data_IF_894261726047
#
_entry.id   IF_894261726047
#
_cell.length_a   1.000
_cell.length_b   1.000
_cell.length_c   1.000
_cell.angle_alpha   90.00
_cell.angle_beta   90.00
_cell.angle_gamma   90.00
#
_symmetry.space_group_name_H-M   'P 1'
#
loop_
_entity.id
_entity.type
_entity.pdbx_description
1 polymer ?
#
# COMPACT_ATOMS: atom_id res chain seq x y z
N UNK A 1 -25.65 4.92 -15.19
CA UNK A 1 -25.18 4.70 -13.38
C UNK A 1 -24.12 5.06 -13.98
N UNK A 2 -23.61 6.64 -12.88
CA UNK A 2 -22.55 7.26 -13.13
C UNK A 2 -21.74 6.27 -11.86
N UNK A 3 -21.08 6.01 -12.15
CA UNK A 3 -19.59 5.27 -11.27
C UNK A 3 -19.43 5.57 -10.10
N UNK A 4 -18.99 4.91 -9.06
CA UNK A 4 -18.42 5.10 -7.93
C UNK A 4 -17.17 6.07 -7.76
N UNK A 5 -17.30 7.39 -7.12
CA UNK A 5 -16.04 8.27 -7.17
C UNK A 5 -15.24 7.81 -6.00
N UNK A 6 -13.70 7.15 -6.15
CA UNK A 6 -12.82 7.08 -5.24
C UNK A 6 -12.60 7.85 -4.54
N UNK A 7 -11.81 9.02 -5.15
CA UNK A 7 -10.84 9.93 -5.05
C UNK A 7 -11.33 10.97 -5.03
N UNK A 8 -10.22 12.48 -4.54
CA UNK A 8 -10.30 13.48 -4.23
C UNK A 8 -8.72 13.67 -4.58
N UNK A 9 -9.03 14.44 -5.38
CA UNK A 9 -7.66 14.54 -6.45
C UNK A 9 -6.42 15.83 -5.83
N UNK A 10 -7.31 16.69 -4.93
CA UNK A 10 -6.74 18.14 -4.79
C UNK A 10 -5.12 17.91 -4.14
N UNK A 11 -5.02 16.83 -3.41
CA UNK A 11 -3.16 16.65 -2.99
C UNK A 11 -2.87 15.63 -3.74
N UNK A 12 -3.30 14.78 -4.64
CA UNK A 12 -3.03 14.50 -6.30
C UNK A 12 -1.86 14.92 -6.94
N UNK A 13 -0.25 14.63 -6.60
CA UNK A 13 0.80 15.87 -7.28
C UNK A 13 1.59 14.64 -8.16
N UNK A 14 1.58 14.65 -9.24
CA UNK A 14 2.62 13.52 -9.47
C UNK A 14 4.20 14.31 -9.58
N UNK A 15 4.40 15.09 -9.87
CA UNK A 15 5.46 15.44 -9.64
C UNK A 15 6.26 15.64 -8.37
N UNK A 16 5.56 15.44 -7.64
CA UNK A 16 5.75 15.41 -5.80
C UNK A 16 6.04 14.24 -5.43
N UNK A 17 4.86 13.28 -5.78
CA UNK A 17 4.89 11.91 -5.91
C UNK A 17 6.30 10.98 -6.37
N UNK A 18 6.86 11.40 -7.67
CA UNK A 18 7.87 10.86 -8.36
C UNK A 18 8.68 11.42 -7.57
N UNK A 19 8.77 12.99 -6.76
CA UNK A 19 10.46 13.84 -6.35
C UNK A 19 10.54 12.72 -5.26
N UNK A 20 9.26 12.59 -4.48
CA UNK A 20 9.14 11.80 -3.28
C UNK A 20 9.86 10.29 -2.67
N UNK A 21 9.19 9.53 -3.93
CA UNK A 21 9.72 8.21 -4.09
C UNK A 21 11.25 8.06 -4.70
N UNK A 22 11.66 8.84 -5.47
CA UNK A 22 13.40 9.01 -5.85
C UNK A 22 14.09 9.36 -4.97
N UNK A 23 13.78 10.11 -4.33
CA UNK A 23 14.51 11.11 -2.39
C UNK A 23 14.56 10.46 -1.67
N UNK A 24 13.28 9.85 -0.88
CA UNK A 24 13.16 9.11 0.24
C UNK A 24 12.63 7.40 0.18
N UNK A 25 11.75 7.74 -0.79
CA UNK A 25 11.68 6.07 -1.57
C UNK A 25 9.92 5.66 -1.04
N UNK A 26 8.93 6.36 -0.10
CA UNK A 26 7.87 6.62 0.02
C UNK A 26 7.16 8.26 0.04
N UNK A 27 6.20 8.08 -0.12
CA UNK A 27 5.18 9.00 0.38
C UNK A 27 3.61 8.55 1.25
N UNK A 28 2.75 9.38 1.13
CA UNK A 28 1.66 9.46 1.81
C UNK A 28 0.65 10.71 1.50
N UNK A 29 -0.02 9.92 0.43
CA UNK A 29 -1.06 11.36 0.37
C UNK A 29 -2.83 11.04 0.92
N UNK A 30 -3.68 12.13 1.00
CA UNK A 30 -4.79 11.50 1.10
C UNK A 30 -5.43 11.35 -0.34
N UNK A 31 -6.16 10.75 -0.21
CA UNK A 31 -6.85 10.09 -1.78
C UNK A 31 -7.80 9.52 -1.52
N UNK A 32 -8.41 8.98 -0.62
CA UNK A 32 -9.45 8.76 -0.77
C UNK A 32 -10.95 9.39 -0.31
N UNK A 33 -12.22 9.59 -0.99
CA UNK A 33 -13.21 10.06 -0.38
C UNK A 33 -13.79 9.66 0.95
N UNK A 34 -14.49 10.14 1.39
CA UNK A 34 -14.39 10.05 3.28
C UNK A 34 -15.70 9.01 2.76
N UNK A 35 -16.95 9.50 2.35
CA UNK A 35 -18.05 8.51 1.72
C UNK A 35 -18.13 7.26 1.54
N UNK A 36 -16.97 6.94 0.25
CA UNK A 36 -16.23 5.42 -0.54
C UNK A 36 -15.72 4.52 0.10
N UNK A 37 -14.52 5.65 1.11
CA UNK A 37 -14.00 4.85 2.23
C UNK A 37 -14.71 3.91 3.08
N UNK A 38 -16.04 4.61 3.88
CA UNK A 38 -16.73 3.94 4.66
C UNK A 38 -17.07 2.81 4.39
N UNK A 39 -17.68 2.87 2.54
CA UNK A 39 -18.87 2.18 1.95
C UNK A 39 -17.36 0.51 2.17
N UNK A 40 -15.82 1.40 1.83
CA UNK A 40 -15.14 0.31 1.70
C UNK A 40 -14.54 -0.34 2.57
N UNK A 41 -15.20 0.41 4.25
CA UNK A 41 -14.47 -0.54 5.24
C UNK A 41 -15.86 -1.31 5.75
N UNK A 42 -17.00 -0.72 5.21
CA UNK A 42 -18.48 -1.76 5.73
C UNK A 42 -17.81 -3.08 4.86
N UNK A 43 -17.99 -3.29 3.23
CA UNK A 43 -17.08 -4.22 2.28
C UNK A 43 -15.95 -5.36 3.22
N UNK A 44 -15.13 -4.53 3.99
CA UNK A 44 -14.02 -5.29 4.77
C UNK A 44 -14.05 -6.42 5.60
N UNK A 45 -15.21 -5.29 6.34
CA UNK A 45 -15.92 -6.44 7.55
C UNK A 45 -16.30 -7.51 7.05
N UNK A 46 -17.18 -7.68 5.91
CA UNK A 46 -17.81 -8.80 5.83
C UNK A 46 -16.84 -10.15 4.90
N UNK A 47 -15.29 -9.54 4.79
CA UNK A 47 -14.28 -10.82 4.33
C UNK A 47 -14.14 -12.20 4.93
N UNK A 48 -14.15 -13.36 4.51
CA UNK A 48 -12.76 -14.14 5.36
C UNK A 48 -12.02 -13.72 5.23
N UNK A 49 -11.24 -13.50 6.13
CA UNK A 49 -10.04 -13.31 6.26
C UNK A 49 -9.12 -14.92 6.99
N UNK A 50 -7.88 -15.30 6.34
CA UNK A 50 -6.96 -15.88 6.99
C UNK A 50 -5.85 -15.72 7.64
N UNK A 51 -5.29 -16.04 8.47
CA UNK A 51 -4.36 -15.24 9.82
C UNK A 51 -2.91 -15.40 8.69
N UNK A 52 -2.24 -14.49 8.88
CA UNK A 52 -0.76 -14.56 8.81
C UNK A 52 0.15 -14.40 9.78
N UNK A 53 0.25 -15.16 10.69
CA UNK A 53 1.35 -15.21 11.98
C UNK A 53 2.70 -16.12 11.03
N UNK A 54 3.60 -15.10 11.09
CA UNK A 54 4.80 -16.01 10.33
C UNK A 54 6.07 -15.51 10.90
N UNK A 55 6.79 -16.04 11.04
CA UNK A 55 8.63 -15.77 11.19
C UNK A 55 8.97 -16.29 9.99
N UNK A 56 9.80 -15.64 9.18
CA UNK A 56 10.63 -15.56 8.02
C UNK A 56 11.47 -15.42 8.20
N UNK A 57 12.81 -16.13 7.54
CA UNK A 57 14.08 -15.64 7.48
C UNK A 57 14.84 -16.28 8.59
N UNK A 58 16.42 -16.06 8.76
CA UNK A 58 17.15 -16.36 9.87
C UNK A 58 18.03 -15.56 10.14
N UNK A 59 18.41 -15.50 11.79
CA UNK A 59 19.33 -14.78 12.80
C UNK A 59 18.67 -13.31 13.06
N UNK A 60 19.50 -12.36 12.03
CA UNK A 60 19.51 -10.79 11.95
C UNK A 60 18.38 -10.61 10.83
N UNK A 61 17.87 -11.16 10.12
CA UNK A 61 16.78 -11.74 8.78
C UNK A 61 15.49 -11.70 9.04
N UNK A 62 15.05 -11.39 10.18
CA UNK A 62 14.06 -12.23 10.61
C UNK A 62 12.75 -11.21 10.56
N UNK A 63 11.59 -11.73 9.41
CA UNK A 63 10.51 -10.83 9.74
C UNK A 63 9.50 -11.53 10.51
N UNK A 64 8.60 -10.95 11.50
CA UNK A 64 7.28 -11.33 11.92
C UNK A 64 6.13 -11.01 11.86
N UNK A 65 5.20 -11.57 11.33
CA UNK A 65 3.76 -10.64 10.92
C UNK A 65 3.08 -11.29 11.51
N UNK A 66 1.76 -10.69 11.81
CA UNK A 66 0.85 -10.96 13.07
C UNK A 66 -0.13 -9.99 12.65
N UNK A 67 -1.11 -10.17 11.38
CA UNK A 67 -2.70 -9.72 10.78
C UNK A 67 -2.95 -10.56 9.94
N UNK A 68 -4.51 -10.43 10.34
CA UNK A 68 -5.10 -11.06 8.69
C UNK A 68 -5.37 -11.14 7.46
N UNK A 69 -5.17 -12.06 6.78
CA UNK A 69 -5.71 -11.11 4.95
C UNK A 69 -6.41 -12.10 4.43
N UNK A 70 -6.92 -10.93 3.09
CA UNK A 70 -7.80 -11.73 2.28
C UNK A 70 -7.62 -11.54 1.00
N UNK A 71 -7.33 -12.50 -0.15
CA UNK A 71 -6.98 -12.26 -1.31
C UNK A 71 -7.90 -12.17 -2.50
N UNK A 72 -9.11 -12.58 -1.76
CA UNK A 72 -9.83 -13.01 -2.89
C UNK A 72 -11.30 -11.98 -2.60
N UNK A 73 -11.31 -11.92 -3.67
CA UNK A 73 -12.49 -10.61 -4.37
C UNK A 73 -13.57 -10.93 -5.49
N UNK A 74 -14.72 -10.74 -4.96
CA UNK A 74 -15.29 -10.77 -6.27
C UNK A 74 -15.54 -9.59 -7.68
N UNK A 75 -15.52 -9.92 -8.67
CA UNK A 75 -15.59 -8.80 -9.87
C UNK A 75 -16.08 -7.40 -9.29
N UNK A 76 -17.17 -7.28 -8.74
CA UNK A 76 -18.15 -6.68 -8.71
C UNK A 76 -17.84 -6.18 -7.24
N UNK A 77 -16.91 -6.11 -6.63
CA UNK A 77 -16.59 -5.49 -4.84
C UNK A 77 -15.86 -3.95 -5.43
N UNK A 78 -16.17 -3.41 -4.39
CA UNK A 78 -15.64 -2.20 -4.25
C UNK A 78 -13.94 -1.81 -4.75
N UNK A 79 -13.40 -3.23 -3.84
CA UNK A 79 -12.07 -3.20 -4.10
C UNK A 79 -11.48 -3.37 -5.31
N UNK A 80 -12.07 -4.50 -6.37
CA UNK A 80 -12.00 -3.74 -7.65
C UNK A 80 -11.98 -3.24 -8.26
N UNK A 81 -13.40 -2.47 -8.23
CA UNK A 81 -13.64 -1.35 -8.69
C UNK A 81 -12.84 0.06 -8.18
N UNK A 82 -12.02 0.14 -6.94
CA UNK A 82 -11.34 0.93 -6.88
C UNK A 82 -9.66 0.74 -7.16
N UNK A 83 -9.44 -0.67 -7.29
CA UNK A 83 -7.95 -1.15 -8.26
C UNK A 83 -7.90 -1.05 -9.50
N UNK A 84 -9.03 -0.70 -10.31
CA UNK A 84 -9.62 -0.71 -11.97
C UNK A 84 -9.30 1.36 -12.02
N UNK A 85 -10.04 1.94 -11.38
CA UNK A 85 -10.16 3.15 -11.28
C UNK A 85 -8.90 3.91 -11.00
N UNK A 86 -8.20 3.23 -9.45
CA UNK A 86 -6.43 3.51 -9.50
C UNK A 86 -5.87 3.73 -10.29
N UNK A 87 -6.00 2.09 -11.12
CA UNK A 87 -4.85 1.70 -12.43
C UNK A 87 -5.24 2.86 -13.50
N UNK A 88 -6.30 3.31 -13.73
CA UNK A 88 -6.45 4.31 -14.73
C UNK A 88 -5.92 5.51 -14.47
N UNK A 89 -6.21 5.95 -12.97
CA UNK A 89 -5.67 7.37 -12.27
C UNK A 89 -4.27 7.28 -12.42
N UNK A 90 -3.97 6.24 -12.46
CA UNK A 90 -2.05 6.41 -12.63
C UNK A 90 -1.67 6.16 -13.78
N UNK A 91 -2.47 5.56 -14.79
CA UNK A 91 -1.62 5.51 -15.74
C UNK A 91 -2.13 6.38 -16.79
N UNK A 92 -3.31 6.97 -16.60
CA UNK A 92 -3.52 8.66 -17.19
C UNK A 92 -2.25 9.62 -17.11
N UNK A 93 -2.30 10.03 -15.47
CA UNK A 93 -1.70 10.76 -15.34
C UNK A 93 0.16 10.84 -15.57
N UNK A 94 0.81 9.68 -15.46
CA UNK A 94 1.86 9.13 -16.40
C UNK A 94 1.97 9.42 -17.63
N UNK A 95 1.29 9.00 -18.22
CA UNK A 95 1.38 9.21 -19.72
C UNK A 95 1.12 10.64 -20.15
N UNK A 96 0.42 11.65 -19.57
CA UNK A 96 0.41 13.54 -19.57
C UNK A 96 1.85 13.45 -19.42
N UNK A 97 2.62 13.10 -18.42
CA UNK A 97 4.25 13.40 -18.12
C UNK A 97 4.58 13.62 -19.67
N UNK A 98 4.82 12.36 -20.48
CA UNK A 98 5.00 11.65 -21.45
C UNK A 98 6.94 10.67 -20.57
N UNK A 99 6.81 10.98 -19.47
CA UNK A 99 8.15 10.33 -19.04
C UNK A 99 7.84 8.75 -18.73
N UNK A 100 8.82 8.00 -18.95
CA UNK A 100 9.04 6.74 -18.73
C UNK A 100 9.54 6.28 -17.17
N UNK A 101 8.75 6.33 -16.44
CA UNK A 101 8.89 6.16 -14.79
C UNK A 101 9.13 4.62 -14.56
N UNK A 102 8.19 3.82 -15.60
CA UNK A 102 8.78 2.07 -15.40
C UNK A 102 9.50 1.38 -15.83
N UNK A 103 9.82 0.73 -15.89
CA UNK A 103 10.31 -0.59 -16.81
C UNK A 103 9.44 -1.48 -17.51
N UNK A 104 8.84 -1.52 -17.01
CA UNK A 104 7.33 -1.95 -17.68
C UNK A 104 5.92 -1.54 -17.34
N UNK A 105 5.02 -1.51 -18.16
CA UNK A 105 3.62 -0.55 -18.10
C UNK A 105 3.26 -1.26 -17.14
N UNK A 106 2.82 -0.21 -15.67
CA UNK A 106 2.07 -0.18 -14.18
C UNK A 106 1.14 -1.27 -14.72
N UNK A 107 1.07 -2.50 -14.22
CA UNK A 107 -0.25 -3.03 -14.04
C UNK A 107 -0.31 -4.05 -12.53
N UNK A 108 -0.87 -3.51 -11.57
CA UNK A 108 -1.41 -4.17 -10.90
C UNK A 108 -2.18 -5.45 -10.64
N UNK A 109 -1.25 -6.62 -10.16
CA UNK A 109 -2.13 -7.85 -10.25
C UNK A 109 -2.12 -8.37 -9.10
N UNK A 110 -1.96 -8.11 -8.15
CA UNK A 110 -2.05 -8.62 -6.59
C UNK A 110 -2.47 -7.60 -5.95
N UNK A 111 -3.15 -7.74 -5.12
CA UNK A 111 -4.33 -7.17 -4.36
C UNK A 111 -3.99 -7.75 -2.83
N UNK A 112 -4.09 -7.56 -1.96
CA UNK A 112 -4.24 -8.27 -0.93
C UNK A 112 -5.08 -6.82 0.12
N UNK A 113 -6.04 -7.37 1.11
CA UNK A 113 -6.67 -6.54 1.73
C UNK A 113 -6.05 -7.22 3.01
N UNK A 114 -5.47 -6.22 4.52
CA UNK A 114 -4.99 -7.06 5.77
C UNK A 114 -5.96 -6.12 6.75
N UNK A 115 -6.38 -7.08 8.07
CA UNK A 115 -6.72 -6.84 8.80
C UNK A 115 -6.14 -7.08 9.84
N UNK A 116 -5.64 -5.91 10.74
CA UNK A 116 -5.12 -5.79 12.38
C UNK A 116 -5.80 -5.83 13.27
N UNK A 117 -5.88 -6.53 14.17
CA UNK A 117 -6.77 -5.99 15.47
C UNK A 117 -5.83 -5.62 16.82
N UNK A 118 -6.22 -4.61 17.36
CA UNK A 118 -5.72 -4.25 18.67
C UNK A 118 -4.45 -5.45 19.36
N UNK A 119 -3.16 -4.47 19.49
CA UNK A 119 -2.02 -5.92 20.29
C UNK A 119 -1.49 -6.48 19.72
N UNK A 120 -1.93 -6.54 18.31
CA UNK A 120 -0.98 -7.70 17.44
C UNK A 120 0.15 -7.17 17.13
N UNK A 121 1.40 -7.73 16.94
CA UNK A 121 2.49 -7.01 16.77
C UNK A 121 2.70 -5.90 14.90
N UNK A 122 1.86 -6.53 13.97
CA UNK A 122 1.74 -6.06 13.00
C UNK A 122 2.78 -6.67 12.35
N UNK A 123 3.26 -5.53 11.79
CA UNK A 123 4.94 -6.28 10.47
C UNK A 123 6.11 -5.66 10.77
N UNK A 124 7.42 -6.57 11.26
CA UNK A 124 8.24 -6.02 11.74
C UNK A 124 9.41 -5.74 10.50
N UNK A 125 10.31 -4.43 10.74
CA UNK A 125 10.72 -4.10 9.87
C UNK A 125 11.34 -5.09 8.56
N UNK A 126 10.93 -4.49 7.07
CA UNK A 126 11.47 -5.59 6.21
C UNK A 126 11.01 -4.64 4.63
N UNK A 127 11.66 -5.29 3.50
CA UNK A 127 11.37 -4.86 2.17
C UNK A 127 9.88 -5.63 1.61
N UNK A 128 9.15 -5.07 0.90
CA UNK A 128 8.22 -6.02 0.03
C UNK A 128 9.20 -7.15 -0.53
N UNK A 129 8.83 -7.97 -1.18
CA UNK A 129 9.45 -8.93 -2.15
C UNK A 129 9.39 -8.20 -3.08
N UNK A 130 10.74 -9.11 -3.91
CA UNK A 130 11.69 -8.77 -5.29
C UNK A 130 10.86 -9.11 -6.06
N UNK A 131 10.21 -10.25 -6.13
CA UNK A 131 8.55 -9.84 -7.06
C UNK A 131 7.91 -8.63 -7.32
N UNK A 132 7.62 -7.85 -6.31
CA UNK A 132 6.90 -6.81 -6.32
C UNK A 132 7.64 -5.55 -7.62
N UNK A 133 7.77 -4.97 -8.38
CA UNK A 133 8.08 -4.18 -9.24
C UNK A 133 7.53 -2.85 -9.32
N UNK A 134 8.18 -1.85 -9.58
CA UNK A 134 7.88 -0.33 -10.67
C UNK A 134 6.81 0.02 -8.94
N UNK A 135 5.99 0.08 -8.57
CA UNK A 135 5.30 0.46 -7.24
C UNK A 135 4.77 -0.33 -6.60
N UNK A 136 4.33 0.15 -5.22
CA UNK A 136 3.66 -0.61 -4.22
C UNK A 136 3.05 0.49 -3.30
N UNK A 137 1.26 0.02 -3.34
CA UNK A 137 0.72 1.01 -2.79
C UNK A 137 -0.04 0.40 -1.23
N UNK A 138 -0.47 1.11 -0.46
CA UNK A 138 -1.31 0.69 0.83
C UNK A 138 -1.73 1.49 1.10
N UNK A 139 -3.23 1.60 0.81
CA UNK A 139 -4.42 2.14 1.09
C UNK A 139 -5.07 2.08 2.51
N UNK A 140 -4.63 2.94 3.67
CA UNK A 140 -5.04 2.99 4.90
C UNK A 140 -7.06 3.50 4.74
N UNK A 141 -7.65 1.66 4.88
CA UNK A 141 -9.46 2.57 4.92
C UNK A 141 -9.93 2.43 6.20
N UNK A 142 -9.39 2.16 7.39
CA UNK A 142 -9.75 2.59 8.31
C UNK A 142 -8.83 2.40 9.70
N UNK A 143 -9.14 2.94 11.00
CA UNK A 143 -8.19 2.40 11.90
C UNK A 143 -7.12 2.83 12.16
N UNK A 144 -6.44 2.35 12.99
CA UNK A 144 -5.14 3.71 13.46
C UNK A 144 -3.84 2.58 13.63
N UNK A 145 -3.00 1.86 13.21
CA UNK A 145 -1.89 2.23 13.49
C UNK A 145 -0.60 2.38 12.87
N UNK A 146 0.86 2.93 13.88
CA UNK A 146 1.97 3.05 13.43
C UNK A 146 2.47 2.98 12.25
N UNK A 147 3.32 3.25 10.69
CA UNK A 147 3.56 2.78 9.85
C UNK A 147 4.86 3.68 9.67
N UNK A 148 5.65 3.07 9.73
CA UNK A 148 7.59 3.82 9.82
C UNK A 148 7.82 2.80 8.30
N UNK A 149 8.40 3.98 7.43
CA UNK A 149 10.17 4.04 7.12
C UNK A 149 11.06 3.89 8.04
N UNK A 150 12.35 3.08 8.04
CA UNK A 150 13.50 2.70 8.24
C UNK A 150 14.35 3.22 7.52
N UNK A 151 15.79 3.28 7.80
CA UNK A 151 17.21 2.88 7.23
C UNK A 151 17.39 0.82 6.87
N UNK A 152 17.30 0.33 7.66
CA UNK A 152 17.49 -1.06 7.89
C UNK A 152 16.17 -1.95 8.46
N UNK A 153 16.86 -2.99 9.12
CA UNK A 153 15.52 -4.19 9.81
C UNK A 153 16.26 -3.85 11.05
N UNK A 154 16.70 -2.89 11.73
CA UNK A 154 16.65 -3.21 13.02
C UNK A 154 15.67 -2.07 13.18
N UNK A 155 15.50 -1.32 12.11
CA UNK A 155 14.05 0.28 12.98
C UNK A 155 15.26 1.24 12.97
N UNK A 156 16.47 1.34 12.94
CA UNK A 156 16.94 2.53 12.71
C UNK A 156 16.67 3.51 11.67
N UNK A 157 16.77 4.94 12.23
CA UNK A 157 16.36 6.19 11.43
C UNK A 157 14.56 6.17 11.16
N UNK A 158 13.78 5.70 11.90
CA UNK A 158 12.55 5.50 11.49
C UNK A 158 11.55 6.76 11.77
N UNK A 159 11.20 6.83 10.52
CA UNK A 159 10.75 8.20 9.95
C UNK A 159 8.76 7.73 9.79
N UNK A 160 8.20 8.01 10.93
CA UNK A 160 6.42 8.06 10.73
C UNK A 160 6.00 8.45 9.45
N UNK A 161 5.16 7.55 8.91
CA UNK A 161 4.57 8.00 7.56
C UNK A 161 3.12 8.14 7.79
N UNK A 162 2.43 9.18 7.52
CA UNK A 162 0.74 9.58 8.24
C UNK A 162 -0.05 8.36 7.42
N UNK A 163 -0.86 8.00 8.45
CA UNK A 163 -1.38 6.53 7.90
C UNK A 163 -3.38 6.99 8.10
N UNK A 164 -3.59 8.16 8.04
CA UNK A 164 -4.71 8.77 8.40
C UNK A 164 -5.43 7.89 7.61
N UNK A 165 -6.92 7.37 8.28
CA UNK A 165 -7.78 6.96 7.20
C UNK A 165 -8.11 7.77 5.89
N UNK A 166 -8.20 6.90 4.74
CA UNK A 166 -8.16 7.48 3.55
C UNK A 166 -7.09 7.76 2.67
N UNK A 167 -5.99 7.84 3.23
CA UNK A 167 -4.28 7.83 2.88
C UNK A 167 -4.25 6.48 2.00
N UNK A 168 -3.50 6.91 0.71
CA UNK A 168 -2.81 6.06 0.59
C UNK A 168 -1.36 6.63 0.38
N UNK A 169 -0.36 5.16 1.12
CA UNK A 169 1.34 5.32 0.95
C UNK A 169 1.44 4.74 -0.55
N UNK A 170 2.70 5.53 -1.14
CA UNK A 170 3.01 5.07 -2.29
C UNK A 170 5.10 4.57 -2.11
N UNK A 171 5.15 3.62 -2.39
CA UNK A 171 6.61 3.12 -2.59
C UNK A 171 7.36 2.55 -3.74
N UNK A 172 8.53 3.32 -3.56
CA UNK A 172 9.13 2.67 -4.99
C UNK A 172 9.67 0.76 -4.56
N UNK A 173 9.70 0.42 -6.45
CA UNK A 173 10.44 -0.69 -6.20
C UNK A 173 11.05 -1.15 -7.29
N UNK A 174 11.95 -1.96 -7.63
CA UNK A 174 11.98 -2.49 -8.81
C UNK A 174 11.86 -1.79 -9.80
N UNK A 175 12.67 -1.25 -11.02
CA UNK A 175 11.95 -0.80 -12.03
C UNK A 175 10.78 0.48 -12.15
N UNK A 176 11.14 1.45 -11.14
CA UNK A 176 10.97 2.57 -10.90
C UNK A 176 12.08 3.71 -11.40
N UNK A 177 11.82 3.86 -12.72
CA UNK A 177 13.22 4.84 -12.83
C UNK A 177 14.43 3.99 -12.88
N UNK A 178 14.38 3.17 -12.99
CA UNK A 178 15.75 2.00 -13.40
C UNK A 178 16.19 1.90 -12.00
N UNK A 179 15.80 2.25 -10.58
CA UNK A 179 16.11 1.81 -9.40
C UNK A 179 16.08 0.63 -8.66
N UNK A 180 16.60 0.28 -8.03
CA UNK A 180 16.40 -1.14 -7.64
C UNK A 180 16.30 -1.09 -6.41
N UNK A 181 16.60 -0.23 -5.49
CA UNK A 181 15.99 -0.16 -3.94
C UNK A 181 14.79 -0.20 -3.62
N UNK A 182 14.38 -0.76 -2.53
CA UNK A 182 13.15 -1.00 -2.14
C UNK A 182 13.44 0.18 -0.09
N UNK A 183 12.35 1.04 0.13
CA UNK A 183 12.98 1.50 1.45
C UNK A 183 12.19 -0.14 2.34
N UNK A 184 12.67 0.35 3.53
CA UNK A 184 12.38 -1.02 4.79
C UNK A 184 10.96 0.00 4.75
N UNK A 185 9.98 -0.90 5.84
CA UNK A 185 9.52 -0.33 6.55
C UNK A 185 8.11 -1.49 7.74
N UNK A 186 7.57 -0.86 8.21
CA UNK A 186 6.91 -1.51 9.36
C UNK A 186 5.51 -1.02 10.08
N UNK A 187 4.37 -1.89 10.56
CA UNK A 187 3.93 -1.55 10.77
C UNK A 187 3.79 -1.67 12.35
N UNK A 188 3.33 -1.14 13.58
CA UNK A 188 3.03 -1.54 15.08
C UNK A 188 2.17 -0.80 15.43
N UNK A 189 2.37 -0.98 16.65
CA UNK A 189 1.01 0.10 17.92
C UNK A 189 -0.04 0.04 17.25
N UNK A 190 -1.22 -1.44 16.86
CA UNK A 190 -1.86 -1.20 16.59
C UNK A 190 -2.72 -1.09 17.66
N UNK A 191 -3.22 0.32 17.25
CA UNK A 191 -4.42 0.56 18.29
C UNK A 191 -5.81 0.58 18.25
N UNK A 192 -6.07 0.37 17.03
CA UNK A 192 -7.91 -0.31 17.30
C UNK A 192 -7.78 -1.00 15.42
N UNK A 193 -8.81 -1.74 15.63
CA UNK A 193 -8.98 -2.47 14.27
C UNK A 193 -8.63 -1.71 12.75
N UNK A 194 -7.65 -2.04 12.25
CA UNK A 194 -7.07 -1.30 10.99
C UNK A 194 -7.13 -2.31 9.62
N UNK A 195 -7.75 -1.62 9.00
CA UNK A 195 -8.47 -2.02 7.22
C UNK A 195 -7.07 -1.58 6.31
N UNK A 196 -6.60 -2.47 5.55
CA UNK A 196 -5.88 -1.99 5.02
C UNK A 196 -5.36 -2.77 3.23
N UNK A 197 -5.73 -1.68 2.05
CA UNK A 197 -5.24 -2.72 0.91
C UNK A 197 -3.87 -2.47 0.81
N UNK A 198 -3.35 -3.47 0.74
CA UNK A 198 -2.23 -3.71 -0.59
C UNK A 198 -2.32 -4.00 -2.12
N UNK A 199 -1.79 -2.90 -2.60
CA UNK A 199 -0.92 -3.14 -4.51
C UNK A 199 -0.17 -3.21 -4.75
N UNK A 200 -0.05 -4.42 -5.56
CA UNK A 200 1.54 -4.59 -5.78
C UNK A 200 1.15 -5.05 -7.78
N UNK A 201 2.12 -4.37 -8.49
CA UNK A 201 2.58 -5.13 -9.43
C UNK A 201 4.06 -6.53 -9.40
N UNK A 202 3.72 -7.79 -9.43
CA UNK A 202 4.25 -8.68 -9.41
C UNK A 202 4.65 -9.22 -10.72
N UNK A 203 5.99 -9.49 -10.69
CA UNK A 203 6.35 -10.84 -12.07
C UNK A 203 5.99 -12.32 -11.01
N UNK A 204 5.31 -12.73 -12.28
CA UNK A 204 5.04 -14.52 -11.98
C UNK A 204 6.03 -15.50 -12.09
#
# INVERSE_FOLDING_TARGET
>A
MEGIAFFTLHEFDLDEIVRSLTTIGIISIPLLQEQTRQQLQREAEQFNYAPEIKTIGATDQIVKTEYDSCDTFAENSLYTELTQQFQTLLNDAIAQTGLSLFETPLQFNSMVLQRYRPEQLGITPHRDSLRAINLICVFNISGHASFYRCDDRSGAGAIAIDTTPGHVILMRAPGFLGLSDRPFHYVTEIRSTRYSLGLRQRIR
#
